data_IF_930895701924
#
_entry.id   IF_930895701924
#
_cell.length_a   1.000
_cell.length_b   1.000
_cell.length_c   1.000
_cell.angle_alpha   90.00
_cell.angle_beta   90.00
_cell.angle_gamma   90.00
#
_symmetry.space_group_name_H-M   'P 1'
#
loop_
_entity.id
_entity.type
_entity.pdbx_description
1 polymer ?
#
# COMPACT_ATOMS: atom_id res chain seq x y z
N UNK A 1 -9.19 9.34 14.41
CA UNK A 1 -9.54 11.03 13.71
C UNK A 1 -9.84 10.08 12.38
N UNK A 2 -11.02 9.60 11.96
CA UNK A 2 -11.47 9.39 10.90
C UNK A 2 -11.60 10.92 10.41
N UNK A 3 -11.24 11.04 9.17
CA UNK A 3 -11.61 12.33 7.91
C UNK A 3 -12.87 12.47 7.20
N UNK A 4 -13.43 10.96 7.29
CA UNK A 4 -14.40 11.28 6.70
C UNK A 4 -15.44 9.97 7.82
N UNK A 5 -17.56 10.03 7.70
CA UNK A 5 -17.79 9.23 8.57
C UNK A 5 -17.82 7.62 8.00
N UNK A 6 -17.51 6.89 8.69
CA UNK A 6 -17.07 5.41 7.83
C UNK A 6 -18.45 4.78 7.56
N UNK A 7 -17.91 4.65 6.27
CA UNK A 7 -19.26 3.79 5.38
C UNK A 7 -19.15 2.48 5.76
N UNK A 8 -20.07 1.62 6.01
CA UNK A 8 -20.32 -0.23 6.03
C UNK A 8 -20.80 -0.55 5.15
N UNK A 9 -21.05 -1.61 4.60
CA UNK A 9 -21.55 -2.54 4.03
C UNK A 9 -21.80 -3.72 4.81
N UNK A 10 -23.32 -4.60 4.63
CA UNK A 10 -22.89 -5.63 5.42
C UNK A 10 -23.62 -7.00 4.64
N UNK A 11 -22.87 -7.98 4.45
CA UNK A 11 -22.91 -9.56 3.72
C UNK A 11 -24.43 -9.66 4.41
N UNK A 12 -25.72 -10.01 3.47
CA UNK A 12 -26.77 -10.22 4.05
C UNK A 12 -27.08 -11.87 4.30
N UNK A 13 -26.16 -12.63 4.33
CA UNK A 13 -26.08 -14.05 4.39
C UNK A 13 -25.29 -14.11 5.87
N UNK A 14 -24.03 -13.45 6.04
CA UNK A 14 -23.57 -13.71 7.20
C UNK A 14 -23.19 -12.77 8.11
N UNK A 15 -24.06 -11.70 8.06
CA UNK A 15 -24.24 -10.75 8.74
C UNK A 15 -22.33 -10.17 9.33
N UNK A 16 -21.98 -10.08 8.64
CA UNK A 16 -20.32 -10.11 8.46
C UNK A 16 -20.58 -8.53 7.77
N UNK A 17 -19.19 -7.66 8.27
CA UNK A 17 -19.52 -6.21 7.36
C UNK A 17 -18.48 -5.73 7.20
N UNK A 18 -17.63 -5.00 6.31
CA UNK A 18 -16.76 -4.32 6.19
C UNK A 18 -16.88 -2.66 5.93
N UNK A 19 -16.14 -2.02 6.57
CA UNK A 19 -16.36 -0.69 6.69
C UNK A 19 -15.31 0.22 5.57
N UNK A 20 -15.16 1.25 5.66
CA UNK A 20 -13.87 2.25 4.96
C UNK A 20 -13.95 3.22 5.84
N UNK A 21 -12.61 3.15 6.26
CA UNK A 21 -11.87 4.09 7.30
C UNK A 21 -10.86 4.38 6.74
N UNK A 22 -10.93 6.34 6.40
CA UNK A 22 -9.81 6.81 6.29
C UNK A 22 -9.55 7.66 6.71
N UNK A 23 -8.01 8.08 6.80
CA UNK A 23 -7.08 9.32 7.47
C UNK A 23 -6.45 10.18 6.28
N UNK A 24 -7.15 11.10 6.50
CA UNK A 24 -6.55 11.95 5.64
C UNK A 24 -4.90 12.93 5.80
N UNK A 25 -5.01 12.98 7.32
CA UNK A 25 -3.87 13.60 8.07
C UNK A 25 -2.34 12.61 8.14
N UNK A 26 -2.98 11.28 7.99
CA UNK A 26 -2.14 10.30 8.08
C UNK A 26 -0.54 9.98 7.17
N UNK A 27 0.91 9.93 7.35
CA UNK A 27 1.62 10.51 6.11
C UNK A 27 1.61 12.05 6.12
N UNK A 28 1.44 12.74 6.93
CA UNK A 28 1.55 14.31 6.61
C UNK A 28 0.54 15.05 5.30
N UNK A 29 -0.55 14.28 5.66
CA UNK A 29 -1.72 14.45 4.72
C UNK A 29 -1.62 13.41 3.24
N UNK A 30 -0.46 12.64 2.84
CA UNK A 30 -0.95 11.54 2.25
C UNK A 30 -2.09 10.95 2.33
N UNK A 31 -2.36 10.77 3.12
CA UNK A 31 -3.55 9.70 3.93
C UNK A 31 -3.57 8.13 3.36
N UNK A 32 -4.34 7.63 4.17
CA UNK A 32 -4.29 6.26 3.93
C UNK A 32 -5.85 5.83 4.34
N UNK A 33 -6.18 4.47 3.16
CA UNK A 33 -7.61 3.91 3.67
C UNK A 33 -7.61 2.37 3.89
N UNK A 34 -8.74 2.10 4.76
CA UNK A 34 -8.86 0.76 5.11
C UNK A 34 -10.59 -0.08 4.55
N UNK A 35 -10.21 -0.80 4.37
CA UNK A 35 -11.76 -1.76 4.14
C UNK A 35 -11.70 -2.90 5.00
N UNK A 36 -12.16 -2.17 6.20
CA UNK A 36 -11.91 -3.70 7.25
C UNK A 36 -13.09 -4.18 7.70
N UNK A 37 -13.37 -5.01 8.64
CA UNK A 37 -14.58 -5.57 9.51
C UNK A 37 -14.28 -4.23 11.06
N UNK A 38 -15.60 -3.95 11.44
CA UNK A 38 -15.70 -3.33 12.41
C UNK A 38 -14.64 -3.56 13.51
N UNK A 39 -14.61 -4.81 13.63
CA UNK A 39 -13.64 -5.57 15.39
C UNK A 39 -12.33 -4.80 15.09
N UNK A 40 -11.91 -4.61 13.97
CA UNK A 40 -10.27 -3.99 14.08
C UNK A 40 -10.10 -2.68 14.04
N UNK A 41 -11.25 -2.09 13.97
CA UNK A 41 -11.35 -0.84 14.41
C UNK A 41 -9.99 0.13 15.25
N UNK A 42 -10.25 -0.13 16.68
CA UNK A 42 -9.46 0.30 17.83
C UNK A 42 -7.83 -0.26 17.34
N UNK A 43 -7.90 -1.29 16.47
CA UNK A 43 -6.53 -1.96 16.29
C UNK A 43 -5.71 -1.08 14.42
N UNK A 44 -6.47 -0.61 13.89
CA UNK A 44 -6.57 0.56 12.80
C UNK A 44 -6.25 1.62 13.54
N UNK A 45 -6.65 2.31 14.75
CA UNK A 45 -6.89 3.52 14.73
C UNK A 45 -5.78 3.73 15.88
N UNK A 46 -5.22 3.03 16.24
CA UNK A 46 -3.92 3.24 17.36
C UNK A 46 -2.57 3.44 15.78
N UNK A 47 -2.89 2.48 15.24
CA UNK A 47 -1.59 2.70 14.13
C UNK A 47 -1.76 3.98 13.41
N UNK A 48 -2.85 4.35 13.28
CA UNK A 48 -2.78 5.58 12.17
C UNK A 48 -2.86 6.75 13.14
N UNK A 49 -3.13 6.89 14.41
CA UNK A 49 -2.84 8.27 15.09
C UNK A 49 -1.00 8.24 15.66
N UNK A 50 -0.39 7.30 15.54
CA UNK A 50 1.16 7.35 15.79
C UNK A 50 1.64 7.71 14.19
N UNK A 51 1.59 8.84 13.63
CA UNK A 51 1.72 9.48 12.87
C UNK A 51 3.24 9.99 12.75
N UNK A 52 3.80 9.74 14.28
CA UNK A 52 5.04 9.97 14.40
C UNK A 52 6.36 9.61 13.45
N UNK A 53 6.30 8.00 13.24
CA UNK A 53 6.81 7.40 12.35
C UNK A 53 6.65 7.54 11.08
N UNK A 54 5.68 8.04 10.41
CA UNK A 54 5.47 8.01 9.24
C UNK A 54 6.09 9.45 8.65
N UNK A 55 5.90 10.83 9.67
CA UNK A 55 6.71 11.78 9.62
C UNK A 55 8.19 11.77 9.75
N UNK A 56 8.67 10.55 10.39
CA UNK A 56 10.52 10.70 10.60
C UNK A 56 11.43 10.10 9.50
N UNK A 57 10.21 8.53 8.76
CA UNK A 57 10.35 7.37 8.20
C UNK A 57 11.00 7.76 6.54
N UNK A 58 10.18 9.37 6.05
CA UNK A 58 9.53 9.94 4.60
C UNK A 58 11.41 10.42 4.19
N UNK A 59 12.10 9.28 3.79
CA UNK A 59 13.46 9.77 2.73
C UNK A 59 12.81 9.96 1.43
N UNK A 60 11.24 9.26 0.75
CA UNK A 60 10.62 9.06 -0.10
C UNK A 60 9.71 10.07 -0.67
N UNK A 61 9.70 11.35 0.31
CA UNK A 61 8.82 12.03 -0.58
C UNK A 61 9.82 13.42 -0.28
N UNK A 62 11.32 13.48 -0.27
CA UNK A 62 12.04 14.40 -0.51
C UNK A 62 12.12 15.15 -1.78
N UNK A 63 12.47 15.85 -2.22
CA UNK A 63 12.90 16.17 -3.86
C UNK A 63 13.52 15.43 -4.49
N UNK A 64 13.00 15.17 -6.12
CA UNK A 64 13.55 13.86 -6.26
C UNK A 64 15.02 13.92 -7.01
N UNK A 65 15.53 14.92 -6.68
CA UNK A 65 17.23 15.17 -6.36
C UNK A 65 18.12 14.15 -5.19
N UNK A 66 16.80 14.27 -4.27
CA UNK A 66 17.79 14.07 -2.75
C UNK A 66 16.92 12.45 -2.52
N UNK A 67 16.33 12.04 -3.27
CA UNK A 67 16.07 10.42 -3.47
C UNK A 67 17.04 10.17 -3.64
N UNK A 68 17.36 8.70 -2.83
CA UNK A 68 18.37 8.05 -3.38
C UNK A 68 17.80 6.94 -4.38
N UNK A 69 16.51 7.22 -4.45
CA UNK A 69 16.57 6.41 -6.01
C UNK A 69 15.83 7.15 -6.75
N UNK A 70 15.54 6.70 -8.61
CA UNK A 70 15.09 7.35 -9.45
C UNK A 70 13.71 6.23 -9.74
N UNK A 71 12.76 7.15 -10.44
CA UNK A 71 11.70 5.95 -10.88
C UNK A 71 11.90 6.62 -12.89
N UNK A 72 11.82 4.97 -13.52
CA UNK A 72 12.46 5.57 -14.66
C UNK A 72 11.75 4.75 -15.69
N UNK A 73 10.98 5.60 -16.81
CA UNK A 73 10.39 4.25 -17.99
C UNK A 73 11.38 3.38 -17.92
N UNK A 74 10.75 2.22 -18.34
CA UNK A 74 11.75 0.66 -18.89
C UNK A 74 10.87 0.15 -20.24
N UNK A 75 11.64 0.16 -21.07
CA UNK A 75 11.03 -0.47 -22.27
C UNK A 75 10.34 -1.88 -22.06
N UNK A 76 9.22 -1.71 -22.60
CA UNK A 76 8.49 -3.45 -22.18
C UNK A 76 8.18 -3.98 -20.53
N UNK A 77 8.44 -2.39 -19.82
CA UNK A 77 8.35 -2.85 -18.69
C UNK A 77 6.96 -1.67 -17.99
N UNK A 78 7.18 -0.94 -18.43
CA UNK A 78 6.63 0.13 -18.02
C UNK A 78 7.46 1.34 -17.07
N UNK A 79 7.59 1.09 -15.93
CA UNK A 79 8.18 1.90 -14.87
C UNK A 79 9.36 0.97 -13.87
N UNK A 80 10.28 1.27 -13.73
CA UNK A 80 11.39 0.63 -12.84
C UNK A 80 11.40 2.25 -11.80
N UNK A 81 12.22 1.69 -10.53
CA UNK A 81 13.24 2.19 -9.64
C UNK A 81 14.38 1.67 -9.65
N UNK A 82 15.29 2.71 -9.62
CA UNK A 82 16.71 2.54 -10.39
C UNK A 82 17.69 3.21 -8.62
N UNK A 83 18.56 2.96 -8.57
CA UNK A 83 19.10 3.30 -7.15
C UNK A 83 20.16 4.65 -7.86
N UNK A 84 20.30 5.59 -7.40
CA UNK A 84 21.20 7.29 -7.38
C UNK A 84 22.04 7.13 -6.43
N UNK A 85 22.52 6.59 -5.59
CA UNK A 85 23.81 6.14 -5.04
C UNK A 85 24.23 4.85 -4.45
N UNK A 86 25.07 4.43 -4.44
CA UNK A 86 25.53 2.95 -4.07
C UNK A 86 24.44 2.95 -2.58
N UNK A 87 23.74 1.79 -2.97
CA UNK A 87 23.25 1.27 -1.51
C UNK A 87 24.07 -0.03 -0.91
N UNK A 88 24.48 0.08 0.54
CA UNK A 88 24.96 -0.87 1.08
C UNK A 88 24.14 -2.17 1.72
N UNK A 89 24.83 -3.29 1.26
CA UNK A 89 23.66 -4.55 1.91
C UNK A 89 23.50 -4.66 3.54
N UNK A 90 22.58 -4.72 3.60
CA UNK A 90 21.58 -4.83 4.72
C UNK A 90 20.81 -3.51 5.06
N UNK A 91 21.41 -2.58 4.37
CA UNK A 91 20.89 -1.14 4.95
C UNK A 91 19.35 -0.88 4.00
N UNK A 92 18.54 -0.37 5.38
CA UNK A 92 17.04 0.19 4.84
C UNK A 92 17.48 1.04 3.71
N UNK A 93 17.02 1.50 2.62
CA UNK A 93 17.57 2.63 1.79
C UNK A 93 15.94 3.29 1.53
N UNK A 94 14.81 2.56 1.70
CA UNK A 94 13.26 2.86 1.61
C UNK A 94 12.13 2.48 2.54
N UNK A 95 11.62 3.12 3.01
CA UNK A 95 10.36 3.12 4.13
C UNK A 95 9.24 3.12 3.17
N UNK A 96 8.21 2.35 2.92
CA UNK A 96 6.97 2.57 2.00
C UNK A 96 5.84 2.91 3.40
N UNK A 97 5.29 3.66 3.12
CA UNK A 97 3.77 3.94 3.65
C UNK A 97 2.71 3.33 2.67
N UNK A 98 1.33 2.65 3.14
CA UNK A 98 0.19 2.33 2.70
C UNK A 98 -0.60 3.55 1.93
N UNK A 99 -0.99 2.87 1.23
CA UNK A 99 -2.42 4.52 0.65
C UNK A 99 -3.62 3.52 1.04
N UNK A 100 -3.36 2.19 0.86
CA UNK A 100 -4.80 1.36 0.73
C UNK A 100 -4.50 -0.04 1.46
N UNK A 101 -4.99 -0.54 2.65
CA UNK A 101 -5.19 -1.35 2.94
C UNK A 101 -6.42 -2.31 3.67
N UNK A 102 -6.45 -3.62 2.66
CA UNK A 102 -8.11 -4.05 2.23
C UNK A 102 -7.84 -5.75 3.34
N UNK A 103 -9.03 -5.70 3.84
CA UNK A 103 -9.29 -7.49 4.78
C UNK A 103 -9.05 -8.46 3.48
N UNK A 104 -8.32 -9.18 3.60
CA UNK A 104 -7.91 -10.10 2.65
C UNK A 104 -9.31 -11.38 2.37
N UNK A 105 -9.79 -11.63 3.44
CA UNK A 105 -11.60 -12.22 3.48
C UNK A 105 -11.84 -11.45 2.47
N UNK A 106 -12.50 -9.24 2.19
CA UNK A 106 -12.78 -8.84 1.43
C UNK A 106 -12.47 -8.52 -0.14
N UNK A 107 -11.28 -9.05 -0.07
CA UNK A 107 -10.66 -8.92 -1.52
C UNK A 107 -10.19 -10.20 -1.90
N UNK A 108 -10.48 -11.34 -1.38
CA UNK A 108 -10.87 -12.88 -2.18
C UNK A 108 -12.56 -13.06 -2.62
N UNK A 109 -13.25 -11.98 -2.11
CA UNK A 109 -14.58 -12.71 -2.40
C UNK A 109 -15.40 -13.66 -1.72
N UNK A 110 -14.87 -13.79 -0.18
CA UNK A 110 -14.83 -14.95 0.75
C UNK A 110 -16.49 -14.44 1.36
N UNK A 111 -17.08 -13.53 0.76
CA UNK A 111 -18.83 -13.29 1.42
C UNK A 111 -19.20 -12.84 0.74
N UNK A 112 -20.03 -13.90 0.10
CA UNK A 112 -20.59 -14.14 -1.14
C UNK A 112 -21.80 -13.22 -0.66
N UNK A 113 -22.39 -12.78 -0.10
CA UNK A 113 -23.61 -12.08 0.27
C UNK A 113 -23.81 -10.08 0.49
N UNK A 114 -22.79 -9.59 -0.11
CA UNK A 114 -22.19 -8.61 0.02
C UNK A 114 -22.39 -8.13 -1.47
N UNK A 115 -23.20 -7.08 -1.77
CA UNK A 115 -23.84 -7.03 -3.63
C UNK A 115 -22.22 -6.60 -4.15
N UNK A 116 -21.94 -6.42 -5.55
CA UNK A 116 -21.07 -6.05 -6.47
C UNK A 116 -21.56 -4.87 -6.27
N UNK A 117 -22.59 -3.87 -6.50
CA UNK A 117 -22.67 -2.94 -6.09
C UNK A 117 -21.98 -2.09 -5.12
N UNK A 118 -22.18 -2.60 -3.71
CA UNK A 118 -21.75 -2.40 -2.48
C UNK A 118 -20.07 -2.88 -2.38
N UNK A 119 -19.67 -4.04 -2.61
CA UNK A 119 -18.16 -3.99 -2.87
C UNK A 119 -17.54 -2.87 -3.67
N UNK A 120 -18.08 -2.71 -5.15
CA UNK A 120 -17.43 -1.29 -6.11
C UNK A 120 -17.74 -0.13 -4.94
N UNK A 121 -18.84 0.41 -4.23
CA UNK A 121 -18.64 1.26 -3.45
C UNK A 121 -17.78 1.10 -2.26
N UNK A 122 -17.89 0.21 -1.36
CA UNK A 122 -16.25 0.04 -0.84
C UNK A 122 -14.97 0.99 -1.38
N UNK A 123 -14.64 -0.28 -2.51
CA UNK A 123 -13.47 0.27 -3.75
C UNK A 123 -13.21 1.81 -3.71
N UNK A 124 -14.62 2.40 -4.39
CA UNK A 124 -14.86 3.69 -4.84
C UNK A 124 -14.93 4.67 -3.52
N UNK A 125 -14.39 4.32 -2.07
CA UNK A 125 -14.74 5.78 -1.22
C UNK A 125 -13.21 4.93 -0.37
N UNK A 126 -12.82 4.00 -0.90
CA UNK A 126 -11.60 3.65 -0.29
C UNK A 126 -10.56 4.56 -0.78
N UNK A 127 -10.80 4.59 -2.29
CA UNK A 127 -9.43 5.70 -3.17
C UNK A 127 -10.05 6.64 -3.30
N UNK A 128 -11.10 7.15 -3.70
CA UNK A 128 -11.57 9.06 -3.73
C UNK A 128 -11.15 9.62 -2.17
N UNK A 129 -11.51 8.79 -1.08
CA UNK A 129 -11.00 9.74 0.18
C UNK A 129 -10.02 9.79 -0.10
N UNK A 130 -8.69 9.48 -0.52
CA UNK A 130 -7.59 9.68 -0.54
C UNK A 130 -6.94 11.19 -1.01
N UNK A 131 -6.12 11.99 -0.15
CA UNK A 131 -5.73 13.41 -0.57
C UNK A 131 -4.89 13.07 -2.08
N UNK A 132 -4.22 11.91 -2.16
CA UNK A 132 -3.51 12.15 -3.51
C UNK A 132 -3.69 10.18 -3.62
N UNK A 133 -4.68 10.55 -4.23
CA UNK A 133 -5.56 9.15 -5.09
C UNK A 133 -4.33 8.73 -6.23
N UNK A 134 -4.09 9.65 -6.98
CA UNK A 134 -3.09 9.16 -8.10
C UNK A 134 -1.81 8.84 -7.52
N UNK A 135 -1.09 8.78 -6.35
CA UNK A 135 -0.15 8.27 -6.08
C UNK A 135 -0.08 6.35 -5.96
N UNK A 136 -1.74 5.97 -6.08
CA UNK A 136 -1.99 4.77 -6.34
C UNK A 136 -2.55 4.59 -7.54
N UNK A 137 -3.46 5.28 -7.98
CA UNK A 137 -3.47 4.79 -9.18
C UNK A 137 -3.11 4.60 -10.74
N UNK A 138 -1.33 5.29 -10.39
CA UNK A 138 -0.50 5.04 -11.37
C UNK A 138 -0.03 3.57 -11.45
N UNK A 139 -0.24 2.96 -10.33
CA UNK A 139 0.00 1.66 -9.99
C UNK A 139 -0.79 0.71 -10.92
N UNK A 140 -2.13 1.29 -11.57
CA UNK A 140 -2.95 0.15 -12.12
C UNK A 140 -2.47 -0.05 -13.57
N UNK A 141 -2.88 -1.12 -14.01
CA UNK A 141 -2.49 -1.91 -15.40
C UNK A 141 -3.77 -1.95 -16.04
N UNK A 142 -4.97 -1.64 -16.01
CA UNK A 142 -6.04 -1.45 -16.71
C UNK A 142 -6.69 -0.02 -16.43
N UNK A 143 -7.72 0.40 -17.25
CA UNK A 143 -9.05 1.76 -17.37
C UNK A 143 -9.62 1.21 -17.28
N UNK A 144 -10.27 0.25 -16.93
CA UNK A 144 -11.47 -0.68 -16.95
C UNK A 144 -12.49 -0.39 -15.16
N UNK A 145 -13.71 -0.85 -15.14
CA UNK A 145 -14.75 -0.33 -14.25
C UNK A 145 -13.80 -0.97 -12.82
N UNK A 146 -12.77 -1.96 -12.44
CA UNK A 146 -12.31 -2.50 -11.73
C UNK A 146 -10.93 -2.21 -11.31
N UNK A 147 -10.37 -0.70 -11.92
CA UNK A 147 -9.06 -0.51 -11.51
C UNK A 147 -8.39 -0.24 -10.31
N UNK A 148 -9.60 0.17 -8.81
CA UNK A 148 -9.44 0.12 -7.96
C UNK A 148 -9.06 -1.30 -7.51
N UNK A 149 -9.55 -2.48 -7.24
CA UNK A 149 -9.49 -4.04 -7.63
C UNK A 149 -8.29 -4.18 -7.95
N UNK A 150 -8.51 -3.72 -9.36
CA UNK A 150 -6.74 -4.42 -9.87
C UNK A 150 -5.25 -3.73 -9.59
N UNK A 151 -5.80 -2.84 -8.96
CA UNK A 151 -4.02 -2.11 -8.05
C UNK A 151 -4.16 -2.82 -6.88
N UNK A 152 -4.87 -2.98 -6.14
CA UNK A 152 -4.65 -3.91 -4.71
C UNK A 152 -4.37 -5.62 -4.98
N UNK A 153 -4.92 -6.27 -5.74
CA UNK A 153 -5.21 -7.57 -6.22
C UNK A 153 -3.60 -7.85 -6.89
N UNK A 154 -3.19 -6.94 -7.80
CA UNK A 154 -1.43 -6.59 -8.65
C UNK A 154 -0.74 -6.22 -7.51
N UNK A 155 -0.64 -5.67 -6.60
CA UNK A 155 0.34 -4.97 -6.31
C UNK A 155 -0.09 -4.91 -4.58
N UNK A 156 -0.80 -5.90 -4.26
CA UNK A 156 -1.15 -5.97 -2.80
C UNK A 156 -0.15 -6.67 -1.93
N UNK A 157 0.75 -6.25 -0.77
CA UNK A 157 1.75 -7.16 0.20
C UNK A 157 0.46 -8.07 1.01
N UNK A 158 0.55 -8.95 1.31
CA UNK A 158 0.34 -9.59 2.50
C UNK A 158 0.67 -8.78 3.90
N UNK A 159 -0.07 -8.24 4.61
CA UNK A 159 -0.20 -7.46 5.92
C UNK A 159 -0.96 -8.61 7.15
N UNK A 160 -0.53 -8.26 8.38
CA UNK A 160 -1.51 -8.30 9.49
C UNK A 160 -1.84 -7.68 10.25
N UNK A 161 -2.67 -7.01 11.09
CA UNK A 161 -3.63 -6.06 10.92
C UNK A 161 -3.98 -6.51 12.53
N UNK A 162 -3.93 -6.47 14.07
CA UNK A 162 -5.00 -7.54 14.69
C UNK A 162 -4.86 -9.18 14.69
N UNK A 163 -3.96 -9.44 14.55
CA UNK A 163 -3.89 -10.69 13.74
C UNK A 163 -4.73 -11.35 12.59
N UNK A 164 -5.48 -10.47 11.95
CA UNK A 164 -5.42 -11.26 10.63
C UNK A 164 -5.26 -10.14 9.55
N UNK A 165 -5.01 -11.12 8.81
CA UNK A 165 -4.86 -11.08 7.03
C UNK A 165 -5.22 -9.27 6.09
N UNK A 166 -4.58 -8.93 5.69
CA UNK A 166 -4.41 -7.55 5.20
C UNK A 166 -3.46 -8.02 3.49
N UNK A 167 -3.89 -6.97 2.55
CA UNK A 167 -3.22 -6.56 1.71
C UNK A 167 -2.99 -5.56 1.74
N UNK A 168 -1.91 -4.76 1.65
CA UNK A 168 -1.10 -3.31 1.72
C UNK A 168 -0.66 -3.15 0.34
N UNK A 169 -1.56 -1.57 -0.35
CA UNK A 169 -0.80 -1.01 -1.90
C UNK A 169 0.32 0.09 -0.61
N UNK A 170 1.54 -0.05 -1.19
CA UNK A 170 2.44 0.67 -0.59
C UNK A 170 3.07 1.46 -2.01
N UNK A 171 3.22 2.54 -2.34
CA UNK A 171 2.95 3.34 -3.66
C UNK A 171 4.39 3.01 -4.26
N UNK A 172 5.33 3.73 -3.09
CA UNK A 172 6.87 3.49 -3.60
C UNK A 172 7.54 2.39 -3.28
N UNK A 173 6.90 1.03 -2.63
CA UNK A 173 7.26 0.13 -2.77
C UNK A 173 7.22 -0.74 -4.17
N UNK A 174 5.72 -1.14 -4.16
CA UNK A 174 4.52 -1.29 -5.70
C UNK A 174 5.24 -0.75 -6.72
N UNK A 175 6.20 0.42 -7.10
CA UNK A 175 6.72 0.80 -8.29
C UNK A 175 8.31 -0.13 -8.73
N UNK A 176 8.64 -0.98 -7.95
CA UNK A 176 9.21 -1.78 -7.78
C UNK A 176 9.29 -2.90 -9.02
N UNK A 177 10.02 -3.13 -9.79
CA UNK A 177 9.85 -4.74 -10.56
C UNK A 177 9.98 -5.98 -9.52
N UNK A 178 9.47 -6.52 -10.39
CA UNK A 178 10.12 -8.33 -9.56
C UNK A 178 11.24 -8.62 -10.68
N UNK A 179 12.25 -9.57 -9.90
CA UNK A 179 13.09 -9.97 -11.04
C UNK A 179 13.38 -11.16 -10.06
N UNK A 180 13.72 -11.93 -11.12
CA UNK A 180 14.34 -13.42 -11.05
C UNK A 180 15.81 -13.60 -9.49
N UNK A 181 16.69 -12.68 -9.62
CA UNK A 181 17.30 -12.96 -8.69
C UNK A 181 17.33 -11.43 -7.96
N UNK A 182 16.56 -10.67 -7.09
CA UNK A 182 15.98 -9.42 -6.40
C UNK A 182 17.56 -9.04 -5.80
N UNK A 183 17.92 -8.15 -5.89
CA UNK A 183 18.31 -7.22 -4.99
C UNK A 183 17.79 -6.19 -3.36
N UNK A 184 16.94 -6.37 -3.52
CA UNK A 184 15.67 -6.53 -2.54
C UNK A 184 15.14 -7.31 -1.57
N UNK A 185 14.53 -7.07 -0.41
CA UNK A 185 13.99 -7.28 0.12
C UNK A 185 13.05 -6.48 1.04
N UNK A 186 11.53 -7.18 1.57
CA UNK A 186 10.41 -6.06 1.60
C UNK A 186 10.30 -6.45 3.00
N UNK A 187 10.06 -5.52 4.06
CA UNK A 187 9.08 -6.63 5.27
C UNK A 187 8.30 -5.68 6.14
N UNK A 188 7.34 -5.80 6.20
CA UNK A 188 6.10 -5.03 6.85
C UNK A 188 5.74 -5.35 8.15
N UNK A 189 6.00 -3.86 8.92
CA UNK A 189 5.86 -3.59 10.17
C UNK A 189 4.66 -3.36 10.72
N UNK A 190 3.49 -4.17 11.87
CA UNK A 190 2.34 -4.13 11.65
C UNK A 190 2.25 -2.59 12.84
N UNK A 191 3.26 -2.26 13.71
CA UNK A 191 3.30 -1.60 14.89
C UNK A 191 3.79 -0.16 14.39
N UNK A 192 4.47 0.44 13.13
CA UNK A 192 4.74 0.95 11.85
C UNK A 192 3.53 1.44 10.97
N UNK A 193 2.80 0.42 10.93
CA UNK A 193 2.41 0.13 9.69
C UNK A 193 2.81 0.70 8.22
N UNK A 194 4.14 0.47 8.38
CA UNK A 194 5.01 0.43 6.89
C UNK A 194 5.60 -1.02 6.46
N UNK A 195 6.52 -0.70 5.06
CA UNK A 195 7.29 -1.45 4.78
C UNK A 195 8.72 -1.11 4.30
N UNK A 196 9.35 -1.75 4.86
CA UNK A 196 11.12 -1.58 4.84
C UNK A 196 11.73 -2.37 3.60
N UNK A 197 11.97 -1.64 2.89
CA UNK A 197 13.09 -1.79 1.45
C UNK A 197 14.79 -2.42 2.08
N UNK A 198 15.33 -3.07 2.26
CA UNK A 198 16.81 -3.49 2.93
C UNK A 198 17.18 -4.36 1.51
N UNK A 199 18.05 -3.74 1.15
CA UNK A 199 19.18 -4.24 0.01
C UNK A 199 19.81 -5.17 0.72
N UNK A 200 20.05 -6.75 -0.18
CA UNK A 200 20.18 -8.25 -0.41
C UNK A 200 21.88 -8.35 -0.35
N UNK A 201 22.49 -7.59 -1.21
CA UNK A 201 23.95 -7.24 -1.70
C UNK A 201 24.10 -5.80 -1.72
N UNK A 202 25.41 -5.61 -1.88
CA UNK A 202 25.82 -4.24 -2.72
C UNK A 202 24.63 -3.75 -3.97
N UNK A 203 24.82 -2.48 -4.25
CA UNK A 203 23.84 -2.23 -5.21
C UNK A 203 24.69 -1.17 -5.69
N UNK A 204 24.94 -0.92 -7.13
CA UNK A 204 25.55 -0.21 -8.04
C UNK A 204 24.99 1.41 -8.05
N UNK A 205 25.65 2.27 -8.56
CA UNK A 205 24.66 3.87 -9.03
C UNK A 205 23.97 3.36 -10.35
N UNK A 206 22.54 3.17 -10.47
CA UNK A 206 22.14 3.33 -11.42
C UNK A 206 21.55 1.53 -11.88
N UNK A 207 21.60 0.79 -11.13
CA UNK A 207 21.19 -0.45 -10.95
C UNK A 207 19.77 -0.27 -10.73
N UNK A 208 18.86 -1.04 -11.12
CA UNK A 208 17.35 -1.57 -11.28
C UNK A 208 17.05 -2.17 -9.78
N UNK A 209 16.50 -1.72 -8.69
CA UNK A 209 15.78 -2.19 -8.17
C UNK A 209 14.23 -3.05 -7.68
N UNK A 210 15.03 -4.31 -7.57
CA UNK A 210 13.99 -5.26 -7.96
C UNK A 210 13.08 -6.48 -6.44
N UNK A 211 12.30 -6.51 -6.49
CA UNK A 211 11.76 -7.45 -5.49
C UNK A 211 11.47 -8.69 -5.89
N UNK A 212 11.45 -9.70 -5.40
CA UNK A 212 10.90 -11.48 -5.46
C UNK A 212 9.24 -10.61 -5.80
N UNK A 213 8.76 -11.78 -6.98
CA UNK A 213 7.66 -12.07 -7.03
C UNK A 213 6.87 -12.82 -5.41
N UNK A 214 5.98 -12.26 -4.92
CA UNK A 214 5.15 -12.99 -3.93
C UNK A 214 4.19 -13.90 -4.83
#
# INVERSE_FOLDING_TARGET
PWSYPPYCAEDSSTKAKFCVYTSSDYNNGHGVSFIAAPSTEDDILSMVSNASLAERGRRHLAPAEDLGYAVREVPDKGRGVFAQHPIQKGSVFLIGFPAVVIAQEFELGTFPGISEEARHRLYDLAFRQLPFAERVTTLAHSSDEDLYEDVVRKNGFGAKIGGRPYSGVFPEIDMMNHGCQPNTVVRFSASTLSVEATAVRDIAIGEELTISCE
#
